data_IF_798535257015
#
_entry.id   IF_798535257015
#
_cell.length_a   1.000
_cell.length_b   1.000
_cell.length_c   1.000
_cell.angle_alpha   90.00
_cell.angle_beta   90.00
_cell.angle_gamma   90.00
#
_symmetry.space_group_name_H-M   'P 1'
#
loop_
_entity.id
_entity.type
_entity.pdbx_description
1 polymer ?
#
# COMPACT_ATOMS: atom_id res chain seq x y z
N UNK A 1 32.89 -15.29 21.07
CA UNK A 1 33.49 -16.41 21.52
C UNK A 1 33.84 -16.41 23.00
N UNK A 2 33.81 -17.52 23.87
CA UNK A 2 34.17 -17.71 24.86
C UNK A 2 35.50 -18.23 24.90
N UNK A 3 36.09 -18.83 24.03
CA UNK A 3 37.66 -19.11 23.53
C UNK A 3 38.41 -18.57 23.28
N UNK A 4 37.94 -17.01 22.93
CA UNK A 4 39.04 -15.93 22.31
C UNK A 4 39.52 -16.17 20.61
N UNK A 5 38.86 -17.04 20.30
CA UNK A 5 39.39 -17.71 18.99
C UNK A 5 38.27 -17.23 18.08
N UNK A 6 38.93 -16.83 17.07
CA UNK A 6 38.59 -15.85 15.68
C UNK A 6 38.09 -16.68 14.92
N UNK A 7 36.95 -16.94 14.71
CA UNK A 7 36.58 -18.05 13.55
C UNK A 7 36.26 -17.30 12.67
N UNK A 8 36.89 -17.62 11.40
CA UNK A 8 36.20 -17.02 9.91
C UNK A 8 35.72 -17.86 9.51
N UNK A 9 34.34 -17.38 9.53
CA UNK A 9 33.23 -18.21 8.78
C UNK A 9 32.84 -17.09 7.71
N UNK A 10 33.15 -17.78 6.69
CA UNK A 10 32.75 -17.27 5.57
C UNK A 10 31.75 -17.90 4.40
N UNK A 11 30.53 -17.34 4.56
CA UNK A 11 29.49 -17.99 4.09
C UNK A 11 29.32 -17.10 2.65
N UNK A 12 29.08 -18.00 1.32
CA UNK A 12 28.69 -17.22 0.37
C UNK A 12 27.10 -16.95 0.23
N UNK A 13 26.23 -15.81 0.53
CA UNK A 13 25.56 -15.17 0.43
C UNK A 13 24.85 -14.70 -0.96
N UNK A 14 23.97 -14.89 -1.45
CA UNK A 14 23.31 -14.27 -2.88
C UNK A 14 22.79 -12.71 -2.51
N UNK A 15 23.32 -11.39 -3.58
CA UNK A 15 23.65 -10.46 -3.54
C UNK A 15 21.41 -9.88 -3.01
N UNK A 16 21.66 -8.79 -2.46
CA UNK A 16 20.27 -8.43 -2.84
C UNK A 16 19.44 -8.39 -4.17
N UNK A 17 18.53 -8.68 -4.03
CA UNK A 17 17.77 -9.27 -5.90
C UNK A 17 16.96 -7.77 -5.78
N UNK A 18 16.72 -7.07 -4.42
CA UNK A 18 15.92 -5.67 -5.08
C UNK A 18 16.52 -4.56 -4.30
N UNK A 19 16.31 -3.04 -4.98
CA UNK A 19 17.20 -1.55 -4.61
C UNK A 19 15.88 -0.99 -4.37
N UNK A 20 15.34 0.01 -3.20
CA UNK A 20 14.76 0.94 -3.53
C UNK A 20 15.32 2.46 -3.76
N UNK A 21 14.95 3.24 -4.80
CA UNK A 21 15.29 4.46 -4.80
C UNK A 21 14.73 5.27 -4.11
N UNK A 22 15.29 6.71 -3.50
CA UNK A 22 14.86 7.60 -2.69
C UNK A 22 14.54 8.77 -3.45
N UNK A 23 13.66 9.58 -2.42
CA UNK A 23 13.00 11.17 -2.95
C UNK A 23 13.78 11.80 -3.25
N UNK A 24 15.64 11.73 -2.74
CA UNK A 24 16.31 12.98 -2.89
C UNK A 24 16.83 12.84 -4.19
N UNK A 25 17.36 13.82 -4.50
CA UNK A 25 18.18 14.09 -5.80
C UNK A 25 19.88 14.13 -6.11
N UNK A 26 19.74 13.29 -6.85
CA UNK A 26 21.56 13.57 -7.38
C UNK A 26 21.78 14.84 -8.09
N UNK A 27 22.29 15.84 -7.60
CA UNK A 27 22.61 17.15 -8.40
C UNK A 27 21.31 17.44 -8.07
N UNK A 28 20.97 17.90 -10.16
CA UNK A 28 19.44 18.94 -10.36
C UNK A 28 18.60 17.25 -10.98
N UNK A 29 19.14 16.03 -10.63
CA UNK A 29 17.97 14.80 -11.35
C UNK A 29 17.56 14.12 -10.40
N UNK A 30 16.09 13.87 -10.31
CA UNK A 30 15.75 12.73 -8.85
C UNK A 30 16.29 11.24 -9.24
N UNK A 31 16.73 10.57 -8.05
CA UNK A 31 17.50 10.01 -7.95
C UNK A 31 17.00 8.68 -8.50
N UNK A 32 15.22 8.35 -8.57
CA UNK A 32 15.20 7.16 -9.34
C UNK A 32 15.17 7.52 -10.87
N UNK A 33 15.07 8.94 -11.29
CA UNK A 33 15.18 8.70 -12.38
C UNK A 33 16.67 9.51 -13.11
N UNK A 34 18.03 8.86 -12.19
CA UNK A 34 18.94 9.60 -12.39
C UNK A 34 20.14 8.35 -13.09
N UNK A 35 20.18 8.27 -14.33
CA UNK A 35 21.13 7.44 -14.97
C UNK A 35 22.42 6.61 -14.61
N UNK A 36 23.07 7.97 -14.57
CA UNK A 36 24.32 7.63 -13.83
C UNK A 36 24.62 7.01 -13.01
N UNK A 37 23.75 7.24 -11.69
CA UNK A 37 23.26 5.95 -10.57
C UNK A 37 22.77 4.84 -10.70
N UNK A 38 21.73 4.71 -11.45
CA UNK A 38 21.32 3.63 -11.74
C UNK A 38 21.97 2.33 -12.54
N UNK A 39 21.93 2.69 -14.30
CA UNK A 39 22.41 2.33 -15.15
C UNK A 39 24.11 2.16 -15.26
N UNK A 40 24.48 3.56 -15.10
CA UNK A 40 25.97 3.66 -14.90
C UNK A 40 26.75 3.31 -13.55
N UNK A 41 26.21 3.44 -11.97
CA UNK A 41 27.19 2.69 -10.82
C UNK A 41 26.18 0.94 -10.90
N UNK A 42 24.84 1.24 -10.62
CA UNK A 42 24.75 -0.49 -10.32
C UNK A 42 24.13 -1.16 -11.06
N UNK A 43 23.70 -0.43 -12.09
CA UNK A 43 23.74 -1.96 -13.37
C UNK A 43 25.05 -2.52 -13.94
N UNK A 44 26.01 -1.48 -14.14
CA UNK A 44 27.04 -1.63 -15.23
C UNK A 44 28.32 -1.96 -13.90
N UNK A 45 28.61 -0.94 -13.26
CA UNK A 45 29.67 -1.47 -12.50
C UNK A 45 29.67 -2.51 -11.00
N UNK A 46 28.57 -2.37 -10.58
CA UNK A 46 27.94 -3.14 -9.75
C UNK A 46 27.43 -4.69 -10.22
N UNK A 47 27.28 -4.91 -11.69
CA UNK A 47 26.27 -5.92 -12.46
C UNK A 47 25.27 -6.45 -11.47
N UNK A 48 24.63 -5.64 -11.05
CA UNK A 48 23.21 -5.51 -10.39
C UNK A 48 21.87 -5.92 -11.66
N UNK A 49 21.41 -7.25 -11.62
CA UNK A 49 20.42 -7.77 -12.62
C UNK A 49 18.96 -7.51 -12.14
N UNK A 50 18.94 -7.46 -10.47
CA UNK A 50 17.54 -7.61 -10.27
C UNK A 50 17.00 -6.07 -10.36
N UNK A 51 15.83 -6.22 -9.43
CA UNK A 51 14.38 -5.07 -9.67
C UNK A 51 15.14 -4.01 -9.18
N UNK A 52 14.72 -3.00 -9.62
CA UNK A 52 15.22 -1.42 -8.93
C UNK A 52 13.66 -0.88 -8.84
N UNK A 53 13.26 -0.37 -7.47
CA UNK A 53 11.93 0.10 -7.53
C UNK A 53 11.90 1.90 -6.77
N UNK A 54 11.33 2.74 -6.99
CA UNK A 54 11.27 3.85 -6.50
C UNK A 54 10.54 3.77 -5.38
N UNK A 55 10.57 5.21 -4.29
CA UNK A 55 10.09 5.05 -3.41
C UNK A 55 8.84 5.64 -3.73
N UNK A 56 7.87 5.98 -2.50
CA UNK A 56 6.58 6.29 -3.47
C UNK A 56 6.47 7.78 -4.09
N UNK A 57 6.14 7.36 -5.13
CA UNK A 57 6.47 8.06 -6.28
C UNK A 57 5.12 8.94 -6.88
N UNK A 58 4.19 9.54 -5.63
CA UNK A 58 2.82 9.63 -5.72
C UNK A 58 2.68 11.59 -6.89
N UNK A 59 3.88 12.10 -6.46
CA UNK A 59 4.12 13.46 -7.28
C UNK A 59 4.67 13.46 -8.83
N UNK A 60 3.16 14.01 -9.17
CA UNK A 60 4.05 13.62 -10.60
C UNK A 60 4.90 14.95 -11.02
N UNK A 61 5.10 15.95 -10.69
CA UNK A 61 6.03 17.26 -10.63
C UNK A 61 7.45 16.71 -10.89
N UNK A 62 8.10 15.97 -10.52
CA UNK A 62 9.57 15.53 -10.75
C UNK A 62 9.86 13.72 -11.05
N UNK A 63 8.87 13.25 -10.65
CA UNK A 63 9.27 11.52 -10.53
C UNK A 63 8.61 11.03 -11.41
N UNK A 64 9.10 11.17 -12.85
CA UNK A 64 8.46 11.05 -13.93
C UNK A 64 8.77 9.18 -14.30
N UNK A 65 7.41 8.42 -14.46
CA UNK A 65 7.58 7.25 -14.61
C UNK A 65 8.49 6.12 -15.82
N UNK A 66 8.66 7.74 -17.15
CA UNK A 66 9.20 7.32 -18.53
C UNK A 66 10.76 7.83 -17.76
N UNK A 67 10.95 8.64 -17.10
CA UNK A 67 12.48 8.75 -16.73
C UNK A 67 12.95 7.92 -16.11
N UNK A 68 12.25 7.52 -15.63
CA UNK A 68 12.80 6.47 -13.81
C UNK A 68 13.48 5.26 -15.02
N UNK A 69 12.14 4.80 -15.88
CA UNK A 69 12.54 3.40 -16.95
C UNK A 69 13.28 3.64 -17.76
N UNK A 70 13.85 4.81 -18.32
CA UNK A 70 14.75 5.20 -19.20
C UNK A 70 16.11 5.44 -18.24
N UNK A 71 16.42 5.56 -16.99
CA UNK A 71 17.63 5.48 -16.05
C UNK A 71 17.71 3.99 -15.94
N UNK A 72 16.69 3.64 -15.96
CA UNK A 72 17.37 2.15 -15.85
C UNK A 72 16.40 0.91 -14.28
N UNK A 73 15.88 2.15 -14.18
CA UNK A 73 14.64 1.67 -12.92
C UNK A 73 13.43 0.65 -13.40
N UNK A 74 12.89 -0.11 -12.33
CA UNK A 74 11.89 -1.23 -13.82
C UNK A 74 10.33 -0.32 -12.57
N UNK A 75 10.25 -0.69 -11.45
CA UNK A 75 8.85 -0.15 -10.90
C UNK A 75 8.51 0.77 -10.41
N UNK A 76 7.37 1.96 -10.78
CA UNK A 76 7.39 2.58 -10.31
C UNK A 76 6.32 2.18 -8.36
N UNK A 77 6.64 2.89 -7.37
CA UNK A 77 5.58 2.64 -6.44
C UNK A 77 4.89 3.76 -5.83
N UNK A 78 3.62 3.46 -5.66
CA UNK A 78 2.32 4.59 -5.79
C UNK A 78 1.57 4.17 -5.26
N UNK A 79 0.92 4.74 -4.22
CA UNK A 79 -0.87 4.31 -3.36
C UNK A 79 -1.77 5.35 -4.28
N UNK A 80 -1.71 6.24 -5.30
CA UNK A 80 -2.50 7.26 -5.97
C UNK A 80 -2.90 6.54 -7.23
N UNK A 81 -3.47 6.02 -7.58
CA UNK A 81 -4.60 5.30 -8.91
C UNK A 81 -3.61 6.49 -10.10
N UNK A 82 -4.35 7.99 -10.12
CA UNK A 82 -3.53 8.93 -11.21
C UNK A 82 -2.04 8.83 -11.25
N UNK A 83 -1.18 8.26 -9.84
CA UNK A 83 0.73 8.57 -10.36
C UNK A 83 0.64 7.61 -10.92
N UNK A 84 -0.25 6.09 -10.99
CA UNK A 84 0.25 4.63 -11.76
C UNK A 84 0.99 4.94 -13.08
N UNK A 85 0.76 5.62 -13.90
CA UNK A 85 0.57 6.07 -15.45
C UNK A 85 2.35 6.34 -15.50
N UNK A 86 2.79 5.98 -16.32
CA UNK A 86 4.41 5.84 -16.81
C UNK A 86 4.58 6.90 -17.39
N UNK A 87 3.34 7.59 -18.35
CA UNK A 87 3.67 8.32 -19.18
C UNK A 87 4.73 7.83 -20.85
N UNK A 88 3.80 6.83 -21.02
CA UNK A 88 5.18 5.96 -21.98
C UNK A 88 4.18 6.59 -23.53
N UNK A 89 5.16 6.85 -24.51
CA UNK A 89 5.01 6.85 -25.95
C UNK A 89 4.73 5.39 -26.57
N UNK A 90 3.40 5.03 -26.99
CA UNK A 90 3.12 3.92 -27.68
C UNK A 90 3.92 4.05 -29.03
N UNK A 91 4.22 5.03 -29.41
CA UNK A 91 4.51 5.72 -30.90
C UNK A 91 6.38 5.28 -30.67
N UNK A 92 6.85 5.83 -29.35
CA UNK A 92 8.36 5.53 -29.38
C UNK A 92 9.08 4.58 -29.38
N UNK A 93 10.04 4.03 -30.21
CA UNK A 93 10.43 2.25 -30.29
C UNK A 93 11.51 2.34 -28.91
N UNK A 94 11.98 3.52 -28.16
CA UNK A 94 12.45 3.29 -27.11
C UNK A 94 12.01 3.43 -25.91
N UNK A 95 10.26 3.35 -25.95
CA UNK A 95 9.16 3.34 -24.94
C UNK A 95 9.52 1.42 -24.41
N UNK A 96 9.73 0.61 -26.04
CA UNK A 96 9.46 -0.96 -25.87
C UNK A 96 10.59 -1.07 -25.08
N UNK A 97 11.92 -0.65 -25.69
CA UNK A 97 13.34 -1.15 -25.34
C UNK A 97 13.36 -0.97 -23.49
N UNK A 98 12.95 0.57 -23.39
CA UNK A 98 13.58 0.10 -21.47
C UNK A 98 12.11 -0.37 -20.91
N UNK A 99 10.83 -0.47 -21.60
CA UNK A 99 9.71 -1.46 -20.69
C UNK A 99 10.51 -3.13 -20.94
N UNK A 100 10.98 -3.42 -22.01
CA UNK A 100 11.64 -4.76 -22.11
C UNK A 100 12.52 -4.82 -20.61
N UNK A 101 13.43 -4.12 -20.46
CA UNK A 101 14.48 -3.74 -19.85
C UNK A 101 14.02 -4.43 -18.57
N UNK A 102 13.05 -3.37 -17.90
CA UNK A 102 12.51 -3.56 -16.87
C UNK A 102 11.61 -4.11 -16.71
N UNK A 103 11.34 -5.31 -17.48
CA UNK A 103 10.00 -6.44 -17.33
C UNK A 103 11.03 -7.69 -17.39
N UNK A 104 12.35 -7.46 -17.83
CA UNK A 104 13.29 -8.71 -17.27
C UNK A 104 13.59 -8.50 -16.40
N UNK A 105 14.71 -7.50 -15.39
CA UNK A 105 14.96 -7.31 -14.43
C UNK A 105 13.69 -8.03 -13.45
N UNK A 106 12.55 -7.62 -13.41
CA UNK A 106 11.63 -7.73 -12.79
C UNK A 106 11.05 -9.14 -12.89
N UNK A 107 11.24 -9.92 -13.76
CA UNK A 107 11.43 -11.75 -14.12
C UNK A 107 12.23 -12.02 -13.44
N UNK A 108 13.66 -11.26 -13.77
CA UNK A 108 14.31 -12.15 -12.93
C UNK A 108 14.85 -12.38 -11.39
N UNK A 109 14.21 -11.15 -10.90
CA UNK A 109 14.00 -11.01 -9.61
C UNK A 109 12.65 -12.46 -8.77
N UNK A 110 11.69 -11.85 -10.04
CA UNK A 110 10.93 -13.41 -9.51
C UNK A 110 11.35 -14.70 -9.73
N UNK A 111 11.92 -14.64 -10.33
CA UNK A 111 12.06 -16.57 -11.04
C UNK A 111 13.81 -16.77 -9.69
N UNK A 112 14.04 -15.89 -9.69
CA UNK A 112 15.20 -15.89 -8.43
C UNK A 112 14.80 -15.90 -6.82
N UNK A 113 13.76 -14.88 -6.82
CA UNK A 113 13.05 -15.18 -5.48
C UNK A 113 13.02 -16.23 -4.22
N UNK A 114 12.86 -16.39 -2.71
CA UNK A 114 12.22 -17.81 -2.52
C UNK A 114 10.73 -17.78 -2.50
N UNK A 115 9.98 -16.99 -3.46
CA UNK A 115 8.57 -17.05 -3.25
C UNK A 115 8.44 -17.62 -4.95
N UNK A 116 9.14 -18.14 -5.75
CA UNK A 116 9.19 -19.10 -6.89
C UNK A 116 9.77 -20.53 -6.58
N UNK A 117 10.56 -20.41 -4.78
CA UNK A 117 11.12 -21.90 -4.65
C UNK A 117 10.45 -23.18 -4.18
N UNK A 118 10.25 -23.71 -5.26
CA UNK A 118 9.67 -25.06 -5.29
C UNK A 118 7.90 -24.93 -6.19
N UNK A 119 8.04 -23.83 -6.76
CA UNK A 119 6.66 -23.36 -7.51
C UNK A 119 7.46 -24.66 -8.99
N UNK A 120 6.41 -25.47 -9.20
CA UNK A 120 6.25 -26.00 -10.40
C UNK A 120 5.55 -26.47 -11.08
N UNK A 121 5.69 -27.24 -12.75
CA UNK A 121 4.44 -26.69 -13.68
C UNK A 121 3.34 -27.30 -13.30
N UNK A 122 2.33 -26.56 -13.25
CA UNK A 122 1.00 -26.57 -12.41
C UNK A 122 0.23 -26.62 -10.97
N UNK A 123 1.76 -25.66 -10.47
CA UNK A 123 1.65 -25.22 -9.27
C UNK A 123 0.39 -23.95 -9.16
N UNK A 124 -0.44 -23.60 -8.47
CA UNK A 124 -1.01 -22.51 -8.48
C UNK A 124 -1.10 -22.03 -7.06
N UNK A 125 -1.39 -20.53 -6.99
CA UNK A 125 -1.45 -19.73 -5.40
C UNK A 125 -2.66 -19.65 -5.38
N UNK A 126 -3.39 -20.44 -3.78
CA UNK A 126 -4.55 -20.43 -3.57
C UNK A 126 -4.26 -18.97 -2.20
N UNK A 127 -5.45 -18.21 -2.45
CA UNK A 127 -5.43 -17.06 -2.21
C UNK A 127 -6.53 -17.71 -0.46
N UNK A 128 -5.68 -17.74 0.64
CA UNK A 128 -6.48 -18.04 1.92
C UNK A 128 -6.25 -16.77 2.84
N UNK A 129 -7.78 -16.95 3.27
CA UNK A 129 -8.20 -15.66 3.96
C UNK A 129 -7.23 -15.58 5.14
N UNK A 130 -6.51 -14.66 5.40
CA UNK A 130 -5.63 -14.71 7.00
C UNK A 130 -6.55 -14.57 8.07
N UNK A 131 -6.22 -15.62 9.26
CA UNK A 131 -7.57 -15.91 10.21
C UNK A 131 -7.56 -13.97 11.00
N UNK A 132 -6.35 -13.10 10.68
CA UNK A 132 -6.63 -11.86 11.41
C UNK A 132 -7.72 -11.15 10.57
N UNK A 133 -7.98 -11.77 9.46
CA UNK A 133 -8.75 -10.50 8.72
C UNK A 133 -10.32 -11.28 8.90
N UNK A 134 -10.26 -12.17 9.31
CA UNK A 134 -11.23 -13.08 10.20
C UNK A 134 -11.95 -12.43 11.08
N UNK A 135 -11.11 -12.43 11.75
CA UNK A 135 -11.11 -11.54 13.12
C UNK A 135 -11.61 -10.25 13.04
N UNK A 136 -10.72 -9.91 12.29
CA UNK A 136 -11.27 -8.32 12.19
C UNK A 136 -12.39 -7.95 11.84
N UNK A 137 -13.10 -8.95 10.85
CA UNK A 137 -14.52 -9.03 10.10
C UNK A 137 -15.42 -8.88 11.45
N UNK A 138 -15.30 -9.86 12.29
CA UNK A 138 -16.09 -10.35 13.30
C UNK A 138 -16.01 -9.21 14.39
N UNK A 139 -14.77 -8.58 14.50
CA UNK A 139 -15.33 -7.38 15.36
C UNK A 139 -15.48 -6.70 14.69
N UNK A 140 -15.45 -5.84 13.50
CA UNK A 140 -15.92 -4.75 12.92
C UNK A 140 -18.07 -5.12 13.03
N UNK A 141 -18.12 -6.07 12.64
CA UNK A 141 -19.36 -6.57 12.79
C UNK A 141 -19.99 -5.90 13.89
N UNK A 142 -19.31 -6.85 15.03
CA UNK A 142 -19.65 -6.31 16.35
C UNK A 142 -20.12 -4.93 17.28
N UNK A 143 -18.46 -4.44 16.74
CA UNK A 143 -18.94 -3.17 16.81
C UNK A 143 -20.22 -2.40 16.23
N UNK A 144 -20.14 -2.91 14.94
CA UNK A 144 -21.21 -1.98 14.12
C UNK A 144 -22.80 -2.15 14.93
N UNK A 145 -23.10 -3.40 15.28
CA UNK A 145 -24.07 -3.98 16.27
C UNK A 145 -24.50 -3.29 16.98
N UNK A 146 -23.41 -3.58 18.49
CA UNK A 146 -23.20 -2.36 19.36
C UNK A 146 -23.66 -1.02 19.09
N UNK A 147 -22.78 0.09 18.25
CA UNK A 147 -23.31 1.17 17.62
C UNK A 147 -24.94 1.34 17.43
N UNK A 148 -25.26 0.23 16.88
CA UNK A 148 -26.80 0.21 16.13
C UNK A 148 -27.43 0.36 17.58
N UNK A 149 -27.27 -0.47 18.82
CA UNK A 149 -27.96 -0.69 19.64
C UNK A 149 -27.80 0.66 20.68
N UNK A 150 -26.98 1.04 20.56
CA UNK A 150 -26.56 2.49 21.48
C UNK A 150 -27.73 3.62 20.52
N UNK A 151 -27.27 3.49 19.14
CA UNK A 151 -28.33 4.59 18.57
C UNK A 151 -29.89 4.22 18.85
N UNK A 152 -30.14 3.36 18.99
CA UNK A 152 -31.40 2.94 18.90
C UNK A 152 -32.18 3.32 20.30
N UNK A 153 -31.12 3.09 21.43
CA UNK A 153 -31.31 3.29 23.36
C UNK A 153 -31.46 5.34 22.87
N UNK A 154 -30.72 5.53 21.81
CA UNK A 154 -31.17 7.27 22.21
C UNK A 154 -32.07 7.40 21.86
N UNK A 155 -32.51 6.61 20.47
CA UNK A 155 -34.08 7.31 19.58
C UNK A 155 -35.13 6.86 20.85
N UNK A 156 -34.74 5.79 21.47
CA UNK A 156 -35.69 5.04 22.49
C UNK A 156 -36.09 6.04 23.62
N UNK A 157 -34.90 7.15 23.70
CA UNK A 157 -35.18 7.93 25.10
C UNK A 157 -35.88 9.37 24.47
N UNK A 158 -35.41 9.43 23.35
CA UNK A 158 -36.27 10.92 22.75
C UNK A 158 -37.53 10.95 22.35
N UNK A 159 -38.10 9.36 22.15
CA UNK A 159 -39.60 9.18 21.64
C UNK A 159 -40.25 9.52 23.04
N UNK A 160 -41.01 10.56 23.54
CA UNK A 160 -41.98 10.44 24.27
C UNK A 160 -43.02 9.75 24.49
N UNK A 161 -42.84 8.36 25.49
CA UNK A 161 -43.94 7.08 25.42
C UNK A 161 -45.66 7.98 25.22
N UNK A 162 -46.30 7.58 24.19
CA UNK A 162 -47.55 8.33 24.24
C UNK A 162 -48.41 8.78 25.53
N UNK A 163 -48.26 7.36 26.43
CA UNK A 163 -48.48 7.78 28.15
C UNK A 163 -48.15 9.35 28.64
N UNK A 164 -46.81 9.34 27.89
CA UNK A 164 -46.11 10.66 28.84
C UNK A 164 -46.51 11.80 28.30
N UNK A 165 -46.55 12.40 26.92
CA UNK A 165 -47.30 12.78 26.70
C UNK A 165 -48.92 13.40 26.95
N UNK A 166 -49.81 12.42 26.89
CA UNK A 166 -50.96 12.65 27.58
C UNK A 166 -51.61 12.79 28.84
N UNK A 167 -50.13 12.63 29.66
CA UNK A 167 -50.03 13.47 31.09
C UNK A 167 -49.69 14.43 31.15
N UNK A 168 -48.92 14.87 30.19
CA UNK A 168 -48.56 16.07 29.97
C UNK A 168 -49.57 17.21 29.51
N UNK A 169 -50.43 16.66 28.59
CA UNK A 169 -51.34 17.53 27.94
C UNK A 169 -52.39 17.74 29.37
N UNK A 170 -52.80 16.53 29.78
CA UNK A 170 -53.72 16.82 31.25
C UNK A 170 -53.91 17.23 32.09
N UNK A 171 -52.24 17.54 32.31
CA UNK A 171 -51.51 18.54 33.60
C UNK A 171 -51.98 20.02 32.72
N UNK A 172 -51.42 20.09 31.08
CA UNK A 172 -51.50 21.76 30.39
C UNK A 172 -53.17 22.18 30.69
N UNK A 173 -54.13 21.09 30.45
CA UNK A 173 -55.48 21.66 30.56
C UNK A 173 -55.98 22.15 31.79
N UNK A 174 -55.28 20.73 32.70
CA UNK A 174 -55.93 21.25 34.05
C UNK A 174 -55.40 22.67 34.73
N UNK A 175 -53.83 23.01 34.14
CA UNK A 175 -53.33 24.29 34.38
C UNK A 175 -54.25 25.33 33.51
N UNK A 176 -54.70 25.17 32.47
CA UNK A 176 -55.72 26.28 31.63
C UNK A 176 -56.26 26.90 32.54
N UNK A 177 -57.37 25.57 32.69
CA UNK A 177 -58.94 25.83 33.03
C UNK A 177 -58.60 26.53 34.72
N UNK A 178 -57.38 25.94 35.93
CA UNK A 178 -57.20 26.90 37.25
C UNK A 178 -57.09 28.26 36.78
N UNK A 179 -56.43 28.64 35.56
CA UNK A 179 -56.40 30.17 35.36
C UNK A 179 -57.49 31.20 34.72
N UNK A 180 -58.76 29.96 34.22
CA UNK A 180 -59.63 31.07 33.88
C UNK A 180 -60.83 31.01 35.23
N UNK A 181 -60.76 30.34 36.22
CA UNK A 181 -61.11 30.53 37.12
C UNK A 181 -60.47 31.53 38.47
#
# INVERSE_FOLDING_TARGET
HEDGTDVNASKQIRASQGVMTSFNRAGATWAGGDYGLITGILRNEWAFDGIVMTDNANTGVFMDGYQMTEAGADVKLTTLPASARYNFDENDPATYYYARQAMHHTLYTIANCKAMNGAMTGSHIKDGTRISTTIMRVVTILFGLLIILEVYKIFRLFKPTQKKLAKLQAKAEKKAQKKQS
#
